data_IF_637868313922
#
_entry.id   IF_637868313922
#
_cell.length_a   1.000
_cell.length_b   1.000
_cell.length_c   1.000
_cell.angle_alpha   90.00
_cell.angle_beta   90.00
_cell.angle_gamma   90.00
#
_symmetry.space_group_name_H-M   'P 1'
#
loop_
_entity.id
_entity.type
_entity.pdbx_description
1 polymer ?
#
# COMPACT_ATOMS: atom_id res chain seq x y z
N UNK A 1 -16.30 -12.60 5.87
CA UNK A 1 -16.60 -11.56 6.75
C UNK A 1 -17.54 -10.35 6.19
N UNK A 2 -18.10 -10.15 6.53
CA UNK A 2 -19.28 -9.19 6.14
C UNK A 2 -18.52 -8.06 6.61
N UNK A 3 -17.97 -7.29 6.45
CA UNK A 3 -17.32 -6.70 7.45
C UNK A 3 -19.21 -5.24 7.36
N UNK A 4 -19.31 -4.94 8.92
CA UNK A 4 -20.17 -4.37 9.26
C UNK A 4 -20.26 -2.85 8.88
N UNK A 5 -20.22 -1.99 8.34
CA UNK A 5 -20.66 -0.95 7.83
C UNK A 5 -20.39 0.09 8.89
N UNK A 6 -19.63 0.37 9.10
CA UNK A 6 -19.33 1.45 10.43
C UNK A 6 -19.56 2.76 9.99
N UNK A 7 -21.10 3.20 10.09
CA UNK A 7 -21.59 4.51 9.60
C UNK A 7 -20.69 5.78 10.39
N UNK A 8 -20.40 6.77 9.54
CA UNK A 8 -19.82 7.93 9.57
C UNK A 8 -20.07 8.88 10.12
N UNK A 9 -21.15 8.92 10.77
CA UNK A 9 -21.48 9.74 12.02
C UNK A 9 -21.35 9.25 13.27
N UNK A 10 -20.97 7.56 13.63
CA UNK A 10 -20.26 7.74 14.47
C UNK A 10 -18.70 7.86 14.76
N UNK A 11 -18.21 7.87 13.64
CA UNK A 11 -16.96 8.35 13.40
C UNK A 11 -16.56 9.89 14.15
N UNK A 12 -17.14 10.16 13.16
CA UNK A 12 -17.69 11.84 13.51
C UNK A 12 -17.77 12.24 15.14
N UNK A 13 -18.70 11.74 15.25
CA UNK A 13 -19.46 11.83 17.15
C UNK A 13 -17.63 11.33 18.00
N UNK A 14 -17.19 10.19 17.49
CA UNK A 14 -16.12 9.50 18.55
C UNK A 14 -14.67 10.82 18.40
N UNK A 15 -14.54 11.50 17.39
CA UNK A 15 -13.46 12.24 17.52
C UNK A 15 -14.25 13.92 17.65
N UNK A 16 -15.34 13.78 17.92
CA UNK A 16 -16.05 15.36 18.23
C UNK A 16 -16.08 16.29 17.75
N UNK A 17 -15.91 15.65 16.30
CA UNK A 17 -16.44 16.80 14.93
C UNK A 17 -17.58 16.59 14.01
N UNK A 18 -18.84 17.56 13.19
CA UNK A 18 -19.50 17.22 12.48
C UNK A 18 -19.17 16.18 11.16
N UNK A 19 -20.03 15.36 10.84
CA UNK A 19 -20.20 14.33 9.87
C UNK A 19 -19.45 14.99 8.70
N UNK A 20 -20.05 16.20 8.14
CA UNK A 20 -19.57 17.34 7.55
C UNK A 20 -18.01 17.45 7.24
N UNK A 21 -17.41 18.43 8.72
CA UNK A 21 -16.39 18.31 8.97
C UNK A 21 -15.12 17.41 8.39
N UNK A 22 -15.50 16.22 9.21
CA UNK A 22 -14.52 14.83 8.81
C UNK A 22 -14.73 14.52 7.57
N UNK A 23 -15.69 14.80 6.43
CA UNK A 23 -15.64 14.29 5.44
C UNK A 23 -15.02 15.84 4.73
N UNK A 24 -14.56 17.22 4.50
CA UNK A 24 -14.35 17.86 4.24
C UNK A 24 -12.42 17.63 4.76
N UNK A 25 -12.19 16.93 5.70
CA UNK A 25 -10.91 16.71 6.41
C UNK A 25 -10.55 15.74 5.31
N UNK A 26 -10.89 14.52 5.37
CA UNK A 26 -11.00 13.44 4.59
C UNK A 26 -10.48 13.78 2.69
N UNK A 27 -11.32 14.57 2.46
CA UNK A 27 -11.28 15.39 1.00
C UNK A 27 -10.11 16.21 0.44
N UNK A 28 -9.94 16.95 1.85
CA UNK A 28 -8.52 17.83 2.09
C UNK A 28 -7.44 16.70 2.18
N UNK A 29 -7.88 15.41 2.39
CA UNK A 29 -6.37 15.11 2.85
C UNK A 29 -5.55 14.96 2.38
N UNK A 30 -4.31 14.84 3.20
CA UNK A 30 -2.28 14.93 2.80
C UNK A 30 -2.55 14.65 1.44
N UNK A 31 -2.08 15.82 0.71
CA UNK A 31 -1.90 15.25 -1.09
C UNK A 31 -1.10 14.30 -1.31
N UNK A 32 0.10 14.21 -0.23
CA UNK A 32 1.17 13.17 -0.68
C UNK A 32 0.63 11.78 0.13
N UNK A 33 -0.33 11.43 0.65
CA UNK A 33 -0.47 10.08 1.20
C UNK A 33 -0.69 9.02 -0.41
N UNK A 34 -0.21 8.07 -0.03
CA UNK A 34 0.05 6.82 -1.18
C UNK A 34 -1.17 6.61 -1.75
N UNK A 35 -1.96 6.83 -2.60
CA UNK A 35 -3.42 5.64 -3.13
C UNK A 35 -2.92 4.54 -3.66
N UNK A 36 -3.34 3.76 -2.18
CA UNK A 36 -2.94 2.20 -2.82
C UNK A 36 -3.89 1.73 -4.05
N UNK A 37 -4.66 2.38 -3.93
CA UNK A 37 -5.86 1.89 -5.18
C UNK A 37 -5.09 1.90 -6.78
N UNK A 38 -3.74 2.62 -6.46
CA UNK A 38 -2.80 3.12 -8.32
C UNK A 38 -2.48 1.62 -8.71
N UNK A 39 -2.75 1.25 -9.93
CA UNK A 39 -2.34 -0.35 -10.82
C UNK A 39 -0.62 0.02 -10.74
N UNK A 40 -0.41 0.82 -10.59
CA UNK A 40 1.27 1.30 -11.56
C UNK A 40 2.13 2.60 -10.75
N UNK A 41 3.02 1.82 -10.34
CA UNK A 41 3.57 3.18 -9.33
C UNK A 41 5.06 3.58 -9.67
N UNK A 42 5.01 5.08 -9.27
CA UNK A 42 6.65 5.41 -9.60
C UNK A 42 7.49 4.92 -8.45
N UNK A 43 8.62 5.24 -8.89
CA UNK A 43 9.92 4.55 -8.14
C UNK A 43 10.18 4.48 -7.11
N UNK A 44 9.39 5.76 -6.69
CA UNK A 44 9.49 6.35 -5.31
C UNK A 44 8.45 5.99 -4.10
N UNK A 45 6.83 5.83 -4.64
CA UNK A 45 6.42 5.39 -4.22
C UNK A 45 6.38 3.52 -4.10
N UNK A 46 6.75 3.07 -5.28
CA UNK A 46 6.90 1.76 -4.60
C UNK A 46 8.35 1.51 -4.20
N UNK A 47 9.50 2.56 -3.62
CA UNK A 47 10.37 1.75 -2.55
C UNK A 47 9.66 2.52 -1.10
N UNK A 48 8.47 3.50 -0.86
CA UNK A 48 8.11 3.57 0.03
C UNK A 48 7.08 2.09 0.70
N UNK A 49 6.28 2.05 -0.48
CA UNK A 49 5.22 0.94 0.09
C UNK A 49 6.24 -0.20 0.56
N UNK A 50 7.48 -0.59 -0.19
CA UNK A 50 8.21 -1.82 0.06
C UNK A 50 8.96 -1.66 1.75
N UNK A 51 9.21 -0.42 2.16
CA UNK A 51 9.31 0.14 3.44
C UNK A 51 11.19 0.04 2.92
N UNK A 52 11.90 0.66 1.78
CA UNK A 52 12.94 0.28 1.56
C UNK A 52 13.07 1.63 1.08
N UNK A 53 14.76 2.54 0.87
CA UNK A 53 15.45 3.41 0.09
C UNK A 53 15.02 3.37 -1.41
N UNK A 54 15.60 4.87 -2.14
CA UNK A 54 15.25 5.15 -2.87
C UNK A 54 16.47 4.09 -3.88
N UNK A 55 17.47 4.15 -3.60
CA UNK A 55 18.76 3.55 -4.21
C UNK A 55 18.86 2.14 -4.17
N UNK A 56 17.78 1.05 -2.77
CA UNK A 56 18.03 0.06 -2.96
C UNK A 56 16.53 -0.66 -4.60
N UNK A 57 15.53 0.88 -4.18
CA UNK A 57 14.37 -0.05 -5.25
C UNK A 57 15.30 0.40 -6.66
N UNK A 58 16.29 1.21 -6.52
CA UNK A 58 16.68 1.50 -8.08
C UNK A 58 17.55 -0.01 -8.34
N UNK A 59 18.46 -0.14 -7.50
CA UNK A 59 19.52 -1.79 -7.88
C UNK A 59 18.56 -2.66 -8.22
N UNK A 60 17.58 -2.90 -7.53
CA UNK A 60 15.85 -4.03 -7.52
C UNK A 60 15.48 -3.84 -8.95
N UNK A 61 15.42 -2.83 -9.51
CA UNK A 61 15.14 -2.03 -10.65
C UNK A 61 15.96 -2.98 -11.73
N UNK A 62 17.15 -2.66 -11.85
CA UNK A 62 18.72 -2.43 -12.26
C UNK A 62 18.69 -4.16 -12.27
N UNK A 63 18.71 -4.78 -11.55
CA UNK A 63 19.14 -6.42 -11.02
C UNK A 63 17.95 -7.06 -12.11
N UNK A 64 16.54 -6.75 -11.98
CA UNK A 64 15.59 -7.27 -12.65
C UNK A 64 14.87 -7.98 -11.47
N UNK A 65 14.85 -8.20 -10.23
CA UNK A 65 14.48 -8.77 -9.47
C UNK A 65 12.82 -8.53 -9.28
N UNK A 66 12.82 -6.57 -9.43
CA UNK A 66 11.03 -6.23 -9.37
C UNK A 66 10.80 -6.10 -10.89
N UNK A 67 9.80 -6.11 -11.77
CA UNK A 67 9.42 -6.28 -12.76
C UNK A 67 9.14 -4.28 -13.09
N UNK A 68 9.29 -3.96 -14.10
CA UNK A 68 8.77 -2.75 -14.08
C UNK A 68 8.31 -2.52 -15.53
N UNK A 69 7.45 -1.62 -16.05
CA UNK A 69 6.80 -1.54 -17.68
C UNK A 69 6.68 0.10 -17.80
N UNK A 70 7.33 0.40 -18.86
CA UNK A 70 7.83 1.83 -19.40
C UNK A 70 6.99 2.15 -20.23
N UNK A 71 6.09 3.16 -19.71
CA UNK A 71 4.31 3.73 -20.76
C UNK A 71 5.40 5.05 -20.73
N UNK A 72 5.70 4.97 -22.09
CA UNK A 72 6.27 6.56 -23.08
C UNK A 72 7.81 6.52 -22.40
N UNK A 73 7.86 7.70 -21.90
CA UNK A 73 9.16 8.67 -21.42
C UNK A 73 8.90 7.81 -19.34
N UNK A 74 8.09 6.98 -19.18
CA UNK A 74 8.02 7.13 -17.79
C UNK A 74 7.74 5.62 -17.52
N UNK A 75 8.92 5.07 -16.33
CA UNK A 75 8.95 3.89 -15.84
C UNK A 75 8.23 3.93 -14.59
N UNK A 76 7.10 2.56 -14.77
CA UNK A 76 6.66 2.65 -13.51
C UNK A 76 6.63 0.92 -13.31
N UNK A 77 6.15 1.20 -11.83
CA UNK A 77 6.52 -0.78 -11.59
C UNK A 77 4.66 -1.02 -10.79
N UNK A 78 4.30 -2.34 -11.38
CA UNK A 78 3.06 -2.61 -11.30
C UNK A 78 3.24 -2.95 -9.52
N UNK A 79 1.98 -2.71 -9.20
CA UNK A 79 1.68 -2.83 -7.65
C UNK A 79 1.74 -4.38 -7.47
N UNK A 80 1.24 -5.26 -7.95
CA UNK A 80 1.14 -6.51 -7.82
C UNK A 80 3.04 -7.35 -7.46
N UNK A 81 3.48 -6.32 -9.19
CA UNK A 81 4.61 -6.99 -8.73
C UNK A 81 5.55 -7.10 -7.16
N UNK A 82 5.34 -5.89 -6.54
CA UNK A 82 5.70 -5.59 -5.09
C UNK A 82 5.51 -6.89 -3.96
N UNK A 83 3.81 -6.98 -4.31
CA UNK A 83 3.53 -8.14 -3.50
C UNK A 83 4.07 -9.46 -3.70
N UNK A 84 4.56 -9.81 -5.32
CA UNK A 84 5.14 -10.79 -5.74
C UNK A 84 6.52 -11.58 -5.04
N UNK A 85 7.36 -10.10 -5.12
CA UNK A 85 8.60 -9.76 -5.00
C UNK A 85 8.59 -10.57 -3.35
N UNK A 86 8.02 -9.74 -2.78
CA UNK A 86 7.89 -10.20 -1.02
C UNK A 86 7.14 -11.33 -0.46
N UNK A 87 6.04 -12.23 -1.44
CA UNK A 87 5.82 -13.48 -1.09
C UNK A 87 7.20 -14.33 -1.78
N UNK A 88 7.46 -14.29 -3.11
CA UNK A 88 9.00 -15.10 -3.16
C UNK A 88 10.15 -15.09 -2.12
N UNK A 89 9.91 -13.84 -1.31
CA UNK A 89 11.51 -13.57 -0.65
C UNK A 89 10.61 -14.26 1.39
N UNK A 90 9.44 -14.71 1.38
CA UNK A 90 8.53 -14.94 2.21
C UNK A 90 8.69 -16.48 2.50
N UNK A 91 9.52 -17.38 3.52
CA UNK A 91 9.25 -18.07 3.29
C UNK A 91 8.03 -18.56 4.43
N UNK A 92 7.03 -19.54 4.53
CA UNK A 92 6.32 -19.90 5.24
C UNK A 92 7.02 -20.09 7.15
N UNK A 93 6.59 -18.81 7.76
CA UNK A 93 6.65 -18.90 9.13
C UNK A 93 6.39 -20.64 9.03
N UNK A 94 6.59 -21.19 9.89
CA UNK A 94 6.29 -22.76 10.11
C UNK A 94 5.22 -22.49 11.53
N UNK A 95 4.27 -22.36 11.60
CA UNK A 95 2.77 -21.85 12.13
C UNK A 95 2.87 -22.98 13.07
N UNK A 96 3.31 -22.85 14.72
CA UNK A 96 3.70 -23.52 15.98
C UNK A 96 2.30 -23.26 16.21
N UNK A 97 0.61 -23.02 15.71
CA UNK A 97 -0.42 -23.04 16.29
C UNK A 97 -1.08 -24.06 15.51
N UNK A 98 -1.52 -25.14 15.89
CA UNK A 98 -1.87 -26.17 15.93
C UNK A 98 -2.09 -27.23 16.94
N UNK A 99 -2.11 -26.75 18.26
CA UNK A 99 -2.16 -27.87 19.36
C UNK A 99 -3.26 -26.91 20.24
N UNK A 100 -4.66 -26.79 20.52
CA UNK A 100 -5.75 -26.86 21.06
C UNK A 100 -6.73 -27.47 20.94
N UNK A 101 -6.89 -28.62 20.19
CA UNK A 101 -8.90 -28.99 20.42
C UNK A 101 -8.85 -30.58 21.76
#
# INVERSE_FOLDING_TARGET
MSATPLPISLLADALGVSPQALLDLIRAGAPDAPDPTLVALTVEEAARRLGVGRTTMYALLASGEIPSVTIGRLRRIPAEALNEYVAARTQPARSAVALAA
#
